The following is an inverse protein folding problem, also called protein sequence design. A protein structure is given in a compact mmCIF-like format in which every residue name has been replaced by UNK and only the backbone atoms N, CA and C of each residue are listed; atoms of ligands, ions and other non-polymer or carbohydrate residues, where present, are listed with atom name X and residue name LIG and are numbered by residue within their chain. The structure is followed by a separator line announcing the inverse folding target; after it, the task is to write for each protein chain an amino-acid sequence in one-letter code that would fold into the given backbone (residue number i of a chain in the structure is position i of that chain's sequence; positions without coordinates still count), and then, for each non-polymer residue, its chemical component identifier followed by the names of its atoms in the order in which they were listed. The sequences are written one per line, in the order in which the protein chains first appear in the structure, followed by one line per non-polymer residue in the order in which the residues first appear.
data_IF_664263167876
#
_entry.id   IF_664263167876
#
_cell.length_a   1.000
_cell.length_b   1.000
_cell.length_c   1.000
_cell.angle_alpha   90.00
_cell.angle_beta   90.00
_cell.angle_gamma   90.00
#
_symmetry.space_group_name_H-M   'P 1'
#
loop_
_entity.id
_entity.type
_entity.pdbx_description
1 polymer ?
#
# COMPACT_ATOMS: atom_id res chain seq x y z
N UNK A 1 36.73 6.26 7.91
CA UNK A 1 35.53 6.45 8.64
C UNK A 1 34.95 5.35 8.07
N UNK A 2 34.84 4.04 8.49
CA UNK A 2 33.89 2.87 7.73
C UNK A 2 32.78 2.38 8.94
N UNK A 3 31.91 3.23 8.40
CA UNK A 3 30.27 3.00 8.84
C UNK A 3 29.85 1.50 8.95
N UNK A 4 30.31 0.42 9.88
CA UNK A 4 29.25 -0.73 9.87
C UNK A 4 27.76 -0.65 9.63
N UNK A 5 28.04 -1.54 8.34
CA UNK A 5 26.45 -1.58 7.93
C UNK A 5 25.67 -2.45 8.56
N UNK A 6 25.12 -2.36 9.33
CA UNK A 6 24.34 -3.37 10.51
C UNK A 6 24.11 -4.69 9.85
N UNK A 7 24.10 -5.39 10.80
CA UNK A 7 24.24 -7.09 9.88
C UNK A 7 22.99 -7.48 10.09
N UNK A 8 22.02 -6.45 10.67
CA UNK A 8 20.39 -6.94 10.59
C UNK A 8 19.57 -7.22 9.86
N UNK A 9 19.94 -6.88 7.74
CA UNK A 9 19.55 -7.04 6.97
C UNK A 9 19.60 -8.46 6.70
N UNK A 10 20.94 -9.33 6.59
CA UNK A 10 20.87 -10.63 6.21
C UNK A 10 20.12 -11.54 7.47
N UNK A 11 19.83 -11.09 8.34
CA UNK A 11 19.32 -12.12 9.29
C UNK A 11 17.63 -12.38 8.70
N UNK A 12 16.96 -11.23 8.99
CA UNK A 12 15.43 -10.93 8.68
C UNK A 12 15.24 -11.51 6.78
N UNK A 13 16.13 -11.05 6.42
CA UNK A 13 16.30 -11.78 4.45
C UNK A 13 15.95 -13.37 4.79
N UNK A 14 17.18 -13.61 5.44
CA UNK A 14 17.16 -15.49 5.60
C UNK A 14 16.29 -15.72 6.42
N UNK A 15 15.28 -15.12 7.47
CA UNK A 15 13.89 -15.98 8.26
C UNK A 15 13.05 -15.15 7.03
N UNK A 16 12.70 -14.71 6.16
CA UNK A 16 12.02 -14.47 4.89
C UNK A 16 12.24 -15.76 3.95
N UNK A 17 13.04 -16.32 3.39
CA UNK A 17 13.58 -17.46 2.67
C UNK A 17 12.73 -18.18 3.77
N UNK A 18 12.22 -18.69 4.80
CA UNK A 18 11.46 -19.85 5.27
C UNK A 18 10.35 -19.29 5.04
N UNK A 19 9.55 -18.57 5.16
CA UNK A 19 7.72 -18.03 5.17
C UNK A 19 7.88 -18.57 3.78
N UNK A 20 6.82 -19.08 3.91
CA UNK A 20 5.65 -19.75 2.27
C UNK A 20 5.52 -21.21 2.50
N UNK A 21 5.62 -22.03 3.33
CA UNK A 21 4.93 -22.96 3.99
C UNK A 21 3.46 -22.85 4.29
N UNK A 22 2.61 -24.18 4.31
CA UNK A 22 1.46 -23.32 5.04
C UNK A 22 1.31 -23.09 6.29
N UNK A 23 1.23 -21.78 6.48
CA UNK A 23 0.64 -21.43 7.84
C UNK A 23 -0.10 -22.04 8.35
N UNK A 24 -0.74 -21.99 9.91
CA UNK A 24 -1.75 -22.67 10.66
C UNK A 24 -2.30 -21.42 10.62
N UNK A 25 -4.03 -21.50 10.66
CA UNK A 25 -4.96 -20.13 11.06
C UNK A 25 -4.55 -20.19 12.47
N UNK A 26 -4.87 -18.84 12.72
CA UNK A 26 -5.10 -18.55 14.13
C UNK A 26 -5.95 -17.38 14.44
N UNK A 27 -6.85 -17.91 15.12
CA UNK A 27 -8.11 -16.87 14.99
C UNK A 27 -7.45 -15.84 16.27
N UNK A 28 -6.94 -14.73 15.18
CA UNK A 28 -6.97 -13.54 15.76
C UNK A 28 -7.60 -12.50 14.74
N UNK A 29 -8.85 -12.07 15.44
CA UNK A 29 -9.66 -10.79 15.22
C UNK A 29 -8.77 -9.64 15.14
N UNK A 30 -9.34 -9.04 14.04
CA UNK A 30 -8.62 -7.88 13.54
C UNK A 30 -9.89 -6.22 13.66
N UNK A 31 -9.28 -5.60 15.31
CA UNK A 31 -10.14 -4.73 15.77
C UNK A 31 -10.98 -3.60 14.44
N UNK A 32 -11.96 -3.44 14.61
CA UNK A 32 -12.56 -2.49 14.13
C UNK A 32 -13.11 -1.29 14.77
N UNK A 33 -12.86 -0.42 14.48
CA UNK A 33 -12.51 1.19 15.56
C UNK A 33 -13.49 1.92 14.68
N UNK A 34 -14.85 2.23 15.40
CA UNK A 34 -15.30 3.44 15.00
C UNK A 34 -14.97 4.98 15.33
N UNK A 35 -15.00 5.26 13.85
CA UNK A 35 -14.28 7.03 14.09
C UNK A 35 -15.98 7.61 14.90
N UNK A 36 -17.25 7.18 14.61
CA UNK A 36 -18.42 8.28 14.90
C UNK A 36 -17.86 9.00 16.43
N UNK A 37 -18.59 10.07 16.55
CA UNK A 37 -18.50 11.02 17.81
C UNK A 37 -17.03 11.31 18.29
N UNK A 38 -16.55 11.50 17.30
CA UNK A 38 -15.14 11.92 17.57
C UNK A 38 -14.54 12.93 18.77
N UNK A 39 -15.45 13.95 18.35
CA UNK A 39 -15.04 15.21 19.56
C UNK A 39 -15.55 14.50 21.28
N UNK A 40 -16.50 14.17 21.55
CA UNK A 40 -16.74 13.36 22.19
C UNK A 40 -15.58 11.92 22.75
N UNK A 41 -15.44 11.37 22.09
CA UNK A 41 -14.60 9.75 22.17
C UNK A 41 -13.41 10.29 21.84
N UNK A 42 -12.91 11.04 21.21
CA UNK A 42 -11.44 11.63 21.09
C UNK A 42 -10.19 10.63 21.75
N UNK A 43 -10.11 10.92 23.22
CA UNK A 43 -9.31 9.56 23.88
C UNK A 43 -9.41 8.63 23.82
N UNK A 44 -10.80 7.83 24.04
CA UNK A 44 -10.96 5.96 23.17
C UNK A 44 -10.58 5.67 22.59
N UNK A 45 -10.87 6.49 21.35
CA UNK A 45 -10.36 6.13 19.94
C UNK A 45 -8.84 6.15 20.03
N UNK A 46 -8.30 7.04 20.52
CA UNK A 46 -6.92 7.10 20.56
C UNK A 46 -5.98 5.56 20.96
N UNK A 47 -7.01 5.61 22.15
CA UNK A 47 -5.91 4.44 23.21
C UNK A 47 -6.68 3.13 22.13
N UNK A 48 -7.54 3.04 21.51
CA UNK A 48 -8.25 1.86 20.95
C UNK A 48 -7.42 1.68 19.24
N UNK A 49 -6.78 3.55 18.71
CA UNK A 49 -5.52 3.05 17.75
C UNK A 49 -3.90 2.59 18.60
N UNK A 50 -3.80 2.65 19.74
CA UNK A 50 -2.88 2.39 20.31
C UNK A 50 -2.83 0.91 20.30
N UNK A 51 -3.89 0.59 21.31
CA UNK A 51 -3.66 -0.80 21.52
C UNK A 51 -3.78 -1.56 20.13
N UNK A 52 -4.30 -1.45 19.02
CA UNK A 52 -4.38 -2.10 17.75
C UNK A 52 -2.90 -2.45 16.90
N UNK A 53 -2.39 -1.09 17.25
CA UNK A 53 -1.09 -0.92 16.48
C UNK A 53 0.17 -1.44 16.47
N UNK A 54 -0.13 -1.50 18.96
CA UNK A 54 0.98 -2.52 19.35
C UNK A 54 1.09 -3.90 19.41
N UNK A 55 -0.23 -4.01 19.20
CA UNK A 55 -0.67 -5.90 19.74
C UNK A 55 -1.19 -6.63 18.44
N UNK A 56 -1.50 -5.90 17.20
CA UNK A 56 -2.20 -6.51 16.18
C UNK A 56 -1.16 -5.94 14.84
N UNK A 57 -0.89 -4.85 14.74
CA UNK A 57 -0.24 -4.07 14.15
C UNK A 57 -0.96 -3.50 12.59
N UNK A 58 -2.47 -3.86 12.95
CA UNK A 58 -3.46 -3.88 11.80
C UNK A 58 -4.84 -3.54 12.33
N UNK A 59 -5.47 -2.82 12.11
CA UNK A 59 -7.23 -2.56 12.16
C UNK A 59 -8.20 -2.16 11.07
N UNK A 60 -9.07 -2.05 11.47
CA UNK A 60 -10.28 -1.39 10.42
C UNK A 60 -10.57 -0.14 10.79
N UNK A 61 -10.83 0.74 10.70
CA UNK A 61 -11.67 1.98 10.60
C UNK A 61 -13.20 1.90 10.08
N UNK A 62 -14.20 2.62 10.41
CA UNK A 62 -15.31 2.77 10.50
C UNK A 62 -16.33 3.95 10.90
N UNK A 63 -17.12 4.46 9.64
CA UNK A 63 -17.59 5.95 10.39
C UNK A 63 -16.24 6.76 10.14
N UNK A 64 -15.56 6.81 9.57
CA UNK A 64 -14.24 8.26 9.05
C UNK A 64 -14.76 8.58 8.22
N UNK A 65 -15.92 8.92 7.58
CA UNK A 65 -16.34 10.37 7.03
C UNK A 65 -16.03 10.24 5.67
N UNK A 66 -15.47 9.44 5.07
CA UNK A 66 -15.53 9.22 3.40
C UNK A 66 -16.87 8.65 3.16
N UNK A 67 -16.66 9.29 2.22
CA UNK A 67 -18.45 9.39 1.15
C UNK A 67 -18.19 7.74 0.46
N UNK A 68 -18.80 6.80 0.43
CA UNK A 68 -18.54 5.66 -0.07
C UNK A 68 -18.61 5.95 -1.64
N UNK A 69 -19.39 6.91 -1.93
CA UNK A 69 -19.38 7.20 -3.33
C UNK A 69 -17.64 7.60 -4.10
N UNK A 70 -16.84 8.41 -3.23
CA UNK A 70 -16.19 8.75 -3.67
C UNK A 70 -15.22 7.37 -3.45
N UNK A 71 -15.37 6.93 -2.60
CA UNK A 71 -14.42 5.22 -2.55
C UNK A 71 -14.88 4.58 -4.34
N UNK A 72 -15.79 4.41 -4.27
CA UNK A 72 -15.92 3.57 -5.23
C UNK A 72 -15.49 4.43 -6.65
N UNK A 73 -15.87 5.49 -7.11
CA UNK A 73 -15.25 6.06 -8.35
C UNK A 73 -13.91 6.01 -8.36
N UNK A 74 -13.04 6.25 -7.01
CA UNK A 74 -11.29 5.69 -6.32
C UNK A 74 -11.44 4.78 -7.44
N UNK A 75 -11.83 3.49 -6.85
CA UNK A 75 -12.32 2.18 -7.67
C UNK A 75 -12.39 1.28 -8.82
N UNK A 76 -13.39 2.44 -9.49
CA UNK A 76 -13.97 2.52 -10.91
C UNK A 76 -12.51 3.33 -11.75
N UNK A 77 -12.08 4.71 -11.50
CA UNK A 77 -10.73 5.06 -11.97
C UNK A 77 -9.55 4.05 -11.81
N UNK A 78 -9.31 3.67 -10.90
CA UNK A 78 -8.67 2.02 -10.99
C UNK A 78 -8.55 0.91 -11.94
N UNK A 79 -9.50 1.00 -11.79
CA UNK A 79 -9.82 -0.34 -12.59
C UNK A 79 -9.90 0.40 -14.44
N UNK A 80 -10.45 1.21 -14.50
CA UNK A 80 -10.33 1.83 -16.27
C UNK A 80 -8.96 2.05 -16.43
N UNK A 81 -8.09 2.76 -15.44
CA UNK A 81 -6.59 2.67 -15.78
C UNK A 81 -6.35 1.74 -15.95
N UNK A 82 -6.08 0.27 -15.45
CA UNK A 82 -5.33 -0.54 -15.22
C UNK A 82 -5.88 -2.07 -16.47
N UNK A 83 -7.19 -1.67 -16.98
CA UNK A 83 -7.67 -2.61 -17.93
C UNK A 83 -7.50 -1.74 -19.67
N UNK A 84 -6.51 -0.74 -19.39
CA UNK A 84 -5.84 -0.14 -20.43
C UNK A 84 -4.83 -1.02 -21.18
N UNK A 85 -4.50 -1.72 -22.26
CA UNK A 85 -3.13 -1.92 -22.99
C UNK A 85 -1.66 -1.45 -22.29
N UNK A 86 -0.51 -2.89 -22.10
CA UNK A 86 0.29 -2.61 -21.38
C UNK A 86 1.35 -0.82 -21.79
N UNK A 87 0.72 -0.65 -23.52
CA UNK A 87 1.95 0.54 -24.18
C UNK A 87 1.24 1.64 -23.60
N UNK A 88 0.03 1.32 -23.52
CA UNK A 88 -0.22 3.24 -22.67
C UNK A 88 -0.56 3.56 -21.37
N UNK A 89 -0.69 2.02 -20.69
CA UNK A 89 0.32 2.59 -19.42
C UNK A 89 1.78 2.96 -19.47
N UNK A 90 2.23 2.46 -20.09
CA UNK A 90 3.91 2.19 -20.04
C UNK A 90 4.01 4.09 -20.68
N UNK A 91 3.18 4.78 -20.47
CA UNK A 91 3.51 6.27 -21.20
C UNK A 91 3.52 7.16 -19.68
N UNK A 92 3.21 6.32 -18.68
CA UNK A 92 3.26 7.13 -17.29
C UNK A 92 4.35 6.27 -16.54
N UNK A 93 5.47 5.86 -16.62
CA UNK A 93 6.66 5.38 -16.17
C UNK A 93 6.47 5.96 -14.87
N UNK A 94 6.88 4.78 -13.70
CA UNK A 94 7.29 4.82 -12.55
C UNK A 94 8.84 5.34 -12.75
N UNK A 95 8.73 7.39 -12.09
CA UNK A 95 9.85 8.08 -11.91
C UNK A 95 11.01 7.82 -10.96
N UNK A 96 12.36 7.30 -11.67
CA UNK A 96 13.27 7.18 -10.56
C UNK A 96 13.04 7.63 -9.27
N UNK A 97 12.87 7.30 -8.14
CA UNK A 97 13.65 8.26 -6.68
C UNK A 97 12.19 9.03 -6.06
N UNK A 98 11.38 8.96 -6.83
CA UNK A 98 9.91 9.79 -6.87
C UNK A 98 9.04 9.30 -6.02
N UNK A 99 8.94 8.22 -5.98
CA UNK A 99 7.58 7.17 -6.11
C UNK A 99 6.59 7.71 -6.82
N UNK A 100 6.25 7.61 -8.10
CA UNK A 100 5.58 8.76 -8.79
C UNK A 100 5.30 7.84 -10.18
N UNK A 101 4.32 7.78 -10.71
CA UNK A 101 4.14 6.51 -11.78
C UNK A 101 3.53 5.35 -11.75
N UNK A 102 3.74 4.54 -12.75
CA UNK A 102 3.35 3.47 -13.29
C UNK A 102 4.80 2.42 -13.38
N UNK A 103 4.38 1.24 -12.40
CA UNK A 103 5.47 -0.08 -12.83
C UNK A 103 5.13 -1.26 -12.91
N UNK A 104 5.22 -2.21 -13.49
CA UNK A 104 4.93 -3.74 -13.94
C UNK A 104 5.89 -4.84 -13.24
N UNK A 105 5.72 -5.43 -12.67
CA UNK A 105 6.38 -6.52 -12.04
C UNK A 105 8.00 -5.91 -11.93
N UNK A 106 8.37 -5.04 -11.49
CA UNK A 106 9.41 -4.43 -11.13
C UNK A 106 9.94 -5.05 -9.72
N UNK A 107 9.31 -4.79 -8.93
CA UNK A 107 9.34 -5.52 -7.14
C UNK A 107 9.81 -7.52 -7.31
N UNK A 108 11.36 -7.72 -7.44
CA UNK A 108 11.73 -8.54 -7.18
C UNK A 108 11.69 -8.61 -5.63
N UNK A 109 11.50 -10.08 -4.49
CA UNK A 109 11.60 -10.09 -3.15
C UNK A 109 12.86 -10.93 -3.31
N UNK A 110 14.22 -9.96 -2.41
CA UNK A 110 15.24 -10.60 -1.81
C UNK A 110 15.42 -11.95 -1.61
N UNK A 111 14.08 -12.34 -0.52
CA UNK A 111 13.75 -13.67 -0.08
C UNK A 111 13.96 -15.17 -1.38
N UNK A 112 12.84 -14.45 -1.84
CA UNK A 112 12.75 -15.39 -2.79
C UNK A 112 12.86 -15.46 -4.19
N UNK A 113 13.25 -14.39 -4.81
CA UNK A 113 14.06 -14.09 -5.97
C UNK A 113 12.67 -13.82 -6.92
N UNK A 114 11.67 -14.21 -6.74
CA UNK A 114 10.27 -14.02 -7.54
C UNK A 114 10.30 -12.88 -7.57
N UNK A 115 9.33 -12.03 -8.88
CA UNK A 115 9.41 -11.11 -8.76
C UNK A 115 7.59 -10.93 -8.32
N UNK A 116 6.82 -10.15 -7.85
CA UNK A 116 5.30 -10.27 -6.80
C UNK A 116 4.82 -9.61 -8.40
N UNK A 117 3.43 -10.45 -8.47
CA UNK A 117 3.33 -10.57 -9.92
C UNK A 117 1.60 -9.51 -10.05
N UNK A 118 2.25 -7.96 -9.84
CA UNK A 118 1.64 -6.86 -9.60
C UNK A 118 1.97 -6.22 -10.74
N UNK A 119 0.86 -5.17 -11.08
CA UNK A 119 1.26 -3.88 -11.51
C UNK A 119 0.90 -2.98 -10.59
N UNK A 120 1.48 -1.43 -10.54
CA UNK A 120 1.16 -0.54 -9.59
C UNK A 120 1.08 0.86 -10.17
N UNK A 121 0.41 2.17 -9.47
CA UNK A 121 0.44 3.53 -10.10
C UNK A 121 0.59 4.08 -8.63
N UNK A 122 1.54 4.91 -8.63
CA UNK A 122 2.05 5.14 -7.37
C UNK A 122 1.81 6.85 -7.42
N UNK A 123 1.28 7.47 -6.86
CA UNK A 123 0.79 9.12 -6.62
C UNK A 123 1.39 9.78 -5.28
N UNK A 124 2.92 10.41 -6.05
CA UNK A 124 3.00 10.97 -4.69
C UNK A 124 2.79 13.16 -5.61
N UNK A 125 1.86 13.35 -5.06
CA UNK A 125 1.36 14.91 -5.77
C UNK A 125 2.24 16.04 -6.13
N UNK A 126 3.61 16.18 -5.17
CA UNK A 126 4.45 16.93 -5.42
C UNK A 126 5.58 16.61 -7.19
N UNK A 127 4.79 15.44 -7.50
CA UNK A 127 5.52 14.01 -8.83
C UNK A 127 4.91 14.17 -9.84
N UNK A 128 3.45 14.78 -10.07
CA UNK A 128 2.18 14.40 -10.71
C UNK A 128 2.12 15.45 -12.33
N UNK A 129 3.23 16.05 -12.16
CA UNK A 129 2.86 17.35 -13.67
C UNK A 129 2.79 16.44 -14.46
N UNK A 130 3.73 15.50 -15.58
CA UNK A 130 3.66 14.69 -16.48
C UNK A 130 3.02 12.91 -16.35
N UNK A 131 2.19 12.77 -15.09
CA UNK A 131 1.88 11.53 -14.34
C UNK A 131 -0.01 11.66 -14.67
N UNK A 132 -0.31 12.19 -14.84
CA UNK A 132 -1.72 12.45 -14.79
C UNK A 132 -2.53 11.58 -15.98
N UNK A 133 -3.32 10.31 -15.76
CA UNK A 133 -3.73 10.26 -16.75
C UNK A 133 -5.03 10.90 -18.08
N UNK A 134 -5.53 12.22 -16.83
CA UNK A 134 -5.99 12.81 -17.47
C UNK A 134 -5.68 14.31 -18.31
N UNK A 135 -4.48 14.15 -18.22
CA UNK A 135 -3.75 15.18 -19.06
C UNK A 135 -3.50 15.05 -20.69
N UNK A 136 -3.30 13.60 -20.96
CA UNK A 136 -2.90 12.85 -22.05
C UNK A 136 -4.17 11.62 -22.54
N UNK A 137 -4.42 11.14 -21.64
CA UNK A 137 -5.55 9.90 -22.69
C UNK A 137 -6.13 9.51 -21.68
N UNK A 138 -7.33 10.26 -21.39
CA UNK A 138 -8.61 9.45 -21.45
C UNK A 138 -9.74 9.87 -21.87
N UNK A 139 -10.93 9.13 -22.34
CA UNK A 139 -12.01 9.85 -23.46
C UNK A 139 -12.78 10.54 -22.89
#
# INVERSE_FOLDING_TARGET
MHTPTPEYGLKELQLETTFGGFGVETQNEIPMIDLSDFENRRQEIIDQLWQAATEVGFFQLVNHGLLNEAVHQAFELSEAFFSLPQEAKAAFPLKKGLNAGWEFMSQVRPSTRTADQKESFQITLPHMDDLWPNQTVVP
#
